data_IF_486692616235
#
_entry.id   IF_486692616235
#
_cell.length_a   1.000
_cell.length_b   1.000
_cell.length_c   1.000
_cell.angle_alpha   90.00
_cell.angle_beta   90.00
_cell.angle_gamma   90.00
#
_symmetry.space_group_name_H-M   'P 1'
#
loop_
_entity.id
_entity.type
_entity.pdbx_description
1 polymer ?
#
# COMPACT_ATOMS: atom_id res chain seq x y z
N UNK A 1 -42.22 -19.20 -5.76
CA UNK A 1 -40.41 -19.86 -6.31
C UNK A 1 -39.56 -18.89 -5.87
N UNK A 2 -39.06 -17.45 -5.69
CA UNK A 2 -38.18 -16.86 -5.71
C UNK A 2 -37.43 -17.22 -3.52
N UNK A 3 -38.22 -17.42 -2.82
CA UNK A 3 -38.34 -17.50 -1.43
C UNK A 3 -37.89 -19.47 -1.46
N UNK A 4 -37.76 -20.17 -1.72
CA UNK A 4 -37.03 -21.59 -2.46
C UNK A 4 -36.07 -21.50 -2.66
N UNK A 5 -35.33 -21.11 -3.76
CA UNK A 5 -33.89 -20.57 -4.37
C UNK A 5 -33.73 -19.48 -3.25
N UNK A 6 -33.79 -18.71 -2.69
CA UNK A 6 -32.93 -18.20 -1.59
C UNK A 6 -32.55 -19.27 0.07
N UNK A 7 -33.37 -19.73 0.17
CA UNK A 7 -33.36 -21.37 1.25
C UNK A 7 -32.14 -21.92 0.55
N UNK A 8 -32.28 -22.64 -0.69
CA UNK A 8 -31.37 -23.55 -1.17
C UNK A 8 -30.24 -22.74 -1.04
N UNK A 9 -29.86 -21.84 -1.39
CA UNK A 9 -28.36 -21.21 -1.31
C UNK A 9 -27.82 -20.65 -0.19
N UNK A 10 -28.46 -20.68 0.71
CA UNK A 10 -28.34 -20.49 2.52
C UNK A 10 -27.91 -21.88 3.00
N UNK A 11 -28.83 -23.28 2.68
CA UNK A 11 -28.13 -24.55 3.03
C UNK A 11 -27.36 -24.79 2.28
N UNK A 12 -26.53 -24.50 1.04
CA UNK A 12 -25.56 -25.06 0.26
C UNK A 12 -24.17 -24.32 0.99
N UNK A 13 -24.21 -23.18 1.47
CA UNK A 13 -23.05 -22.54 2.06
C UNK A 13 -22.63 -23.11 3.27
N UNK A 14 -24.04 -22.91 3.78
CA UNK A 14 -23.89 -23.79 5.81
C UNK A 14 -23.78 -25.41 5.76
N UNK A 15 -23.54 -26.20 4.26
CA UNK A 15 -23.28 -28.02 4.37
C UNK A 15 -21.84 -27.91 4.14
N UNK A 16 -20.92 -27.30 3.78
CA UNK A 16 -19.82 -27.26 3.33
C UNK A 16 -18.87 -26.86 4.48
N UNK A 17 -19.31 -26.70 5.32
CA UNK A 17 -18.53 -26.18 6.48
C UNK A 17 -18.95 -27.13 8.17
N UNK A 18 -19.00 -28.39 7.61
CA UNK A 18 -19.31 -29.47 8.69
C UNK A 18 -18.83 -30.70 8.68
N UNK A 19 -17.70 -30.59 7.93
CA UNK A 19 -16.72 -31.51 8.15
C UNK A 19 -15.14 -31.73 8.03
N UNK A 20 -15.03 -31.21 9.52
CA UNK A 20 -13.49 -31.72 10.17
C UNK A 20 -13.24 -31.44 11.28
N UNK A 21 -13.79 -31.26 12.40
CA UNK A 21 -13.55 -31.26 13.89
C UNK A 21 -14.08 -32.67 14.58
N UNK A 22 -13.26 -33.82 14.65
CA UNK A 22 -13.38 -34.65 15.54
C UNK A 22 -11.71 -35.47 15.17
N UNK A 23 -11.10 -34.85 16.24
CA UNK A 23 -9.76 -35.12 17.03
C UNK A 23 -9.34 -34.99 18.24
N UNK A 24 -9.77 -35.91 18.74
CA UNK A 24 -9.53 -36.58 20.01
C UNK A 24 -8.50 -35.77 21.24
N UNK A 25 -9.22 -35.43 22.05
CA UNK A 25 -8.66 -34.67 23.72
C UNK A 25 -7.59 -36.15 23.86
N UNK A 26 -6.58 -36.00 23.86
CA UNK A 26 -5.59 -36.60 24.57
C UNK A 26 -4.69 -35.15 25.47
N UNK A 27 -4.97 -35.08 26.87
CA UNK A 27 -4.59 -34.54 28.07
C UNK A 27 -2.97 -34.80 27.80
N UNK A 28 -2.19 -34.74 27.30
CA UNK A 28 -0.64 -34.56 27.57
C UNK A 28 -0.25 -33.35 27.95
N UNK A 29 0.07 -32.92 29.29
CA UNK A 29 0.17 -32.27 29.55
C UNK A 29 1.87 -31.64 29.30
N UNK A 30 2.11 -31.76 27.63
CA UNK A 30 3.03 -31.15 26.62
C UNK A 30 3.37 -29.61 27.26
N UNK A 31 4.46 -29.62 28.30
CA UNK A 31 5.27 -28.48 28.65
C UNK A 31 5.19 -27.70 27.32
N UNK A 32 5.10 -26.28 26.93
CA UNK A 32 4.61 -25.82 26.12
C UNK A 32 6.09 -25.69 24.81
N UNK A 33 5.77 -26.58 23.84
CA UNK A 33 7.00 -26.24 23.21
C UNK A 33 6.95 -24.84 22.62
N UNK A 34 7.96 -24.43 23.23
CA UNK A 34 8.52 -22.71 22.47
C UNK A 34 8.80 -22.95 20.89
N UNK A 35 7.98 -21.99 20.28
CA UNK A 35 8.21 -21.79 19.09
C UNK A 35 9.34 -21.24 18.96
N UNK A 36 10.32 -21.44 17.84
CA UNK A 36 11.61 -20.66 16.89
C UNK A 36 11.78 -19.84 16.16
N UNK A 37 12.49 -19.19 15.74
CA UNK A 37 12.65 -18.03 14.83
C UNK A 37 12.43 -18.97 13.66
N UNK A 38 12.62 -19.92 13.26
CA UNK A 38 12.83 -21.28 12.44
C UNK A 38 11.38 -21.41 11.87
N UNK A 39 10.48 -21.38 12.92
CA UNK A 39 8.79 -21.49 12.68
C UNK A 39 8.38 -20.62 11.73
N UNK A 40 8.60 -19.12 12.69
CA UNK A 40 8.19 -18.16 12.21
C UNK A 40 8.32 -18.13 10.60
N UNK A 41 9.90 -18.01 10.36
CA UNK A 41 10.33 -18.11 8.94
C UNK A 41 9.80 -19.31 8.17
N UNK A 42 9.53 -19.94 8.36
CA UNK A 42 8.29 -21.38 7.66
C UNK A 42 7.05 -20.60 7.34
N UNK A 43 6.45 -19.90 8.42
CA UNK A 43 5.07 -19.58 8.39
C UNK A 43 5.30 -18.65 7.19
N UNK A 44 6.32 -17.68 7.50
CA UNK A 44 6.21 -16.35 6.31
C UNK A 44 6.21 -17.12 5.09
N UNK A 45 7.16 -17.80 5.14
CA UNK A 45 7.32 -18.45 3.64
C UNK A 45 6.03 -19.28 2.87
N UNK A 46 5.46 -19.51 3.97
CA UNK A 46 3.79 -19.83 3.66
C UNK A 46 2.66 -18.77 3.43
N UNK A 47 3.17 -17.93 4.22
CA UNK A 47 2.17 -16.62 3.45
C UNK A 47 2.85 -16.08 2.49
N UNK A 48 3.60 -16.03 2.18
CA UNK A 48 4.38 -15.44 0.94
C UNK A 48 3.88 -16.28 -0.27
N UNK A 49 3.85 -17.28 -0.30
CA UNK A 49 3.04 -18.38 -1.42
C UNK A 49 2.09 -18.40 -1.39
N UNK A 50 1.16 -17.58 -0.28
CA UNK A 50 -0.24 -17.41 -0.60
C UNK A 50 -0.74 -15.80 -1.13
N UNK A 51 0.15 -15.17 -0.73
CA UNK A 51 -0.02 -14.05 -0.73
C UNK A 51 0.21 -13.89 -2.92
N UNK A 52 1.19 -14.88 -3.14
CA UNK A 52 1.23 -15.07 -4.27
C UNK A 52 0.07 -16.33 -5.23
N UNK A 53 -0.79 -16.53 -4.69
CA UNK A 53 -2.06 -17.49 -4.72
C UNK A 53 -2.96 -16.42 -5.04
N UNK A 54 -3.01 -15.76 -3.64
CA UNK A 54 -4.00 -14.61 -4.02
C UNK A 54 -3.67 -13.60 -4.85
N UNK A 55 -2.58 -13.58 -5.31
CA UNK A 55 -2.25 -11.91 -6.55
C UNK A 55 -2.95 -12.66 -7.54
N UNK A 56 -2.41 -13.85 -8.05
CA UNK A 56 -3.30 -15.03 -9.14
C UNK A 56 -4.60 -14.94 -9.29
N UNK A 57 -5.31 -14.96 -8.10
CA UNK A 57 -6.84 -15.04 -8.41
C UNK A 57 -7.44 -13.64 -8.70
N UNK A 58 -6.56 -12.45 -8.05
CA UNK A 58 -7.16 -11.17 -8.43
C UNK A 58 -6.82 -11.50 -9.74
N UNK A 59 -5.66 -11.28 -10.36
CA UNK A 59 -4.91 -11.19 -11.95
C UNK A 59 -6.06 -11.92 -12.68
N UNK A 60 -6.72 -13.17 -12.39
CA UNK A 60 -7.33 -14.35 -13.23
C UNK A 60 -9.25 -13.98 -13.08
N UNK A 61 -9.39 -12.69 -12.28
CA UNK A 61 -10.74 -12.24 -12.27
C UNK A 61 -10.96 -11.40 -13.18
N UNK A 62 -11.97 -11.77 -13.97
CA UNK A 62 -12.32 -11.52 -15.48
C UNK A 62 -14.32 -11.28 -15.07
N UNK A 63 -14.63 -10.92 -13.85
CA UNK A 63 -15.98 -10.59 -13.56
C UNK A 63 -17.23 -11.80 -13.63
N UNK A 64 -16.92 -13.07 -13.67
CA UNK A 64 -17.24 -14.32 -13.16
C UNK A 64 -17.65 -14.62 -12.02
N UNK A 65 -18.72 -15.46 -11.54
CA UNK A 65 -19.21 -15.81 -10.18
C UNK A 65 -18.08 -16.80 -9.70
N UNK A 66 -17.23 -17.39 -10.52
CA UNK A 66 -16.88 -18.88 -10.02
C UNK A 66 -14.90 -18.15 -9.90
N UNK A 67 -14.93 -17.10 -10.29
CA UNK A 67 -13.42 -16.51 -10.08
C UNK A 67 -13.22 -15.63 -8.99
N UNK A 68 -14.76 -14.89 -8.90
CA UNK A 68 -15.16 -14.48 -7.49
C UNK A 68 -15.03 -15.01 -6.40
N UNK A 69 -15.38 -15.93 -6.55
CA UNK A 69 -15.28 -17.68 -5.63
C UNK A 69 -13.90 -18.03 -5.35
N UNK A 70 -12.81 -18.15 -6.30
CA UNK A 70 -11.75 -18.49 -6.41
C UNK A 70 -10.85 -17.88 -5.57
N UNK A 71 -11.32 -16.36 -5.35
CA UNK A 71 -10.39 -14.93 -5.07
C UNK A 71 -10.82 -15.19 -3.39
N UNK A 72 -12.04 -15.59 -3.47
CA UNK A 72 -12.45 -15.51 -1.76
C UNK A 72 -11.52 -16.31 -1.17
N UNK A 73 -11.82 -18.25 -1.36
CA UNK A 73 -10.60 -19.12 -1.15
C UNK A 73 -9.37 -18.89 -0.79
N UNK A 74 -8.80 -17.98 -2.27
CA UNK A 74 -7.98 -17.83 -1.66
C UNK A 74 -7.71 -16.81 -0.41
N UNK A 75 -8.28 -15.83 -0.11
CA UNK A 75 -8.11 -14.83 0.76
C UNK A 75 -8.40 -15.46 2.03
N UNK A 76 -9.37 -16.45 2.49
CA UNK A 76 -9.74 -16.88 3.34
C UNK A 76 -8.15 -18.08 3.65
N UNK A 77 -7.81 -18.35 2.48
CA UNK A 77 -6.12 -19.82 2.67
C UNK A 77 -5.47 -18.71 3.57
N UNK A 78 -4.81 -17.13 2.79
CA UNK A 78 -3.99 -16.48 3.11
C UNK A 78 -4.23 -15.77 4.32
N UNK A 79 -5.08 -15.65 4.98
CA UNK A 79 -6.24 -15.32 6.32
C UNK A 79 -5.86 -16.22 7.35
N UNK A 80 -5.95 -17.68 7.00
CA UNK A 80 -5.40 -18.74 7.77
C UNK A 80 -4.03 -18.43 7.68
N UNK A 81 -2.82 -18.77 7.13
CA UNK A 81 -1.56 -18.84 7.32
C UNK A 81 -1.26 -17.66 8.15
N UNK A 82 -1.40 -16.24 7.85
CA UNK A 82 -1.05 -15.45 8.44
C UNK A 82 -1.53 -15.69 10.07
N UNK A 83 -3.20 -15.68 10.44
CA UNK A 83 -3.16 -16.44 11.65
C UNK A 83 -2.63 -17.38 12.11
N UNK A 84 -1.92 -18.23 11.80
CA UNK A 84 -1.16 -19.40 12.42
C UNK A 84 0.73 -18.50 13.11
N UNK A 85 1.03 -17.50 11.57
CA UNK A 85 1.98 -17.19 12.04
C UNK A 85 1.74 -16.02 13.19
N UNK A 86 0.85 -15.67 13.26
CA UNK A 86 0.90 -14.59 14.60
C UNK A 86 0.53 -15.55 15.75
N UNK A 87 0.09 -16.63 15.74
CA UNK A 87 -0.13 -17.60 16.44
C UNK A 87 1.51 -17.95 17.47
N UNK A 88 2.21 -18.35 16.39
CA UNK A 88 3.22 -19.04 16.57
C UNK A 88 4.37 -17.47 16.49
N UNK A 89 4.13 -16.73 16.19
CA UNK A 89 5.13 -15.43 16.71
C UNK A 89 4.41 -14.98 17.89
N UNK A 90 3.80 -15.11 18.25
CA UNK A 90 3.12 -14.78 19.97
C UNK A 90 3.86 -16.35 20.81
N UNK A 91 3.44 -16.84 20.25
CA UNK A 91 4.42 -18.05 20.84
C UNK A 91 6.50 -18.14 20.85
N UNK A 92 6.50 -17.34 20.32
CA UNK A 92 8.36 -17.25 20.62
C UNK A 92 8.68 -16.25 21.49
N UNK A 93 9.77 -16.44 22.15
CA UNK A 93 10.64 -15.62 22.99
C UNK A 93 11.31 -14.46 22.07
N UNK A 94 11.54 -13.03 22.80
CA UNK A 94 12.10 -12.35 22.38
C UNK A 94 13.31 -12.55 21.35
N UNK A 95 13.66 -11.71 20.31
CA UNK A 95 14.63 -12.26 19.48
C UNK A 95 15.63 -11.54 19.70
N UNK A 96 16.81 -11.94 20.22
CA UNK A 96 18.03 -11.50 21.03
C UNK A 96 18.85 -10.52 19.39
N UNK A 97 18.41 -10.74 18.50
CA UNK A 97 19.50 -9.88 17.46
C UNK A 97 18.48 -9.30 16.77
N UNK A 98 19.28 -7.53 16.56
CA UNK A 98 18.61 -7.36 15.19
C UNK A 98 18.37 -8.34 13.85
N UNK A 99 19.79 -8.81 13.69
CA UNK A 99 19.80 -9.38 12.23
C UNK A 99 18.37 -10.46 11.94
N UNK A 100 18.27 -11.47 13.19
CA UNK A 100 16.94 -12.33 13.31
C UNK A 100 15.59 -11.33 13.10
N UNK A 101 15.42 -10.25 13.26
CA UNK A 101 14.32 -9.33 13.22
C UNK A 101 14.52 -9.22 11.51
N UNK A 102 15.31 -8.45 10.96
CA UNK A 102 15.73 -7.99 9.72
C UNK A 102 14.95 -8.90 8.86
N UNK A 103 15.53 -10.53 8.93
CA UNK A 103 14.79 -12.06 8.05
C UNK A 103 13.84 -11.77 8.09
N UNK A 104 13.02 -11.44 8.96
CA UNK A 104 11.82 -11.82 9.11
C UNK A 104 11.12 -10.54 8.35
N UNK A 105 11.43 -9.23 8.80
CA UNK A 105 10.96 -8.34 8.17
C UNK A 105 11.27 -8.20 6.64
N UNK A 106 12.28 -9.22 5.77
CA UNK A 106 12.61 -8.91 5.10
C UNK A 106 11.69 -9.65 3.86
N UNK A 107 11.14 -11.10 4.71
CA UNK A 107 10.55 -11.65 4.28
C UNK A 107 9.07 -11.18 3.68
N UNK A 108 8.60 -10.28 4.62
CA UNK A 108 7.13 -9.20 4.71
C UNK A 108 7.51 -8.33 3.36
N UNK A 109 8.75 -7.63 3.41
CA UNK A 109 9.30 -6.82 2.32
C UNK A 109 9.03 -7.69 0.93
N UNK A 110 9.54 -8.72 0.88
CA UNK A 110 9.44 -9.32 -0.37
C UNK A 110 7.57 -9.51 -1.24
N UNK A 111 7.62 -9.41 0.07
CA UNK A 111 6.07 -10.16 -0.26
C UNK A 111 4.80 -9.28 -0.32
N UNK A 112 5.22 -7.77 0.28
CA UNK A 112 4.53 -6.90 0.50
C UNK A 112 4.14 -5.95 -1.48
N UNK A 113 4.95 -5.68 -1.86
CA UNK A 113 4.79 -5.30 -3.72
C UNK A 113 3.93 -6.32 -4.30
N UNK A 114 3.99 -7.85 -3.87
CA UNK A 114 2.35 -8.61 -4.47
C UNK A 114 1.25 -8.33 -4.01
N UNK A 115 0.94 -7.94 -2.44
CA UNK A 115 -0.01 -7.44 -1.72
C UNK A 115 -0.68 -6.88 -1.82
N UNK A 116 0.25 -5.52 -2.48
CA UNK A 116 0.14 -3.91 -2.69
C UNK A 116 -1.06 -3.67 -4.20
N UNK A 117 -0.03 -4.89 -5.05
CA UNK A 117 -0.21 -5.17 -6.25
C UNK A 117 -2.03 -5.52 -6.34
N UNK A 118 -2.23 -6.74 -5.56
CA UNK A 118 -3.31 -7.30 -5.66
C UNK A 118 -4.18 -6.41 -5.50
N UNK A 119 -4.04 -5.96 -3.75
CA UNK A 119 -5.10 -4.79 -3.23
C UNK A 119 -5.36 -3.55 -4.34
N UNK A 120 -4.55 -2.93 -5.36
CA UNK A 120 -4.35 -2.34 -6.32
C UNK A 120 -5.80 -2.94 -7.39
N UNK A 121 -5.18 -3.88 -7.95
CA UNK A 121 -5.66 -4.18 -9.04
C UNK A 121 -6.94 -4.66 -8.83
N UNK A 122 -7.69 -5.13 -6.89
CA UNK A 122 -9.08 -5.27 -6.46
C UNK A 122 -9.76 -3.64 -6.53
N UNK A 123 -9.27 -2.61 -6.37
CA UNK A 123 -9.58 -1.15 -6.97
C UNK A 123 -9.99 -1.24 -8.04
N UNK A 124 -9.25 -1.74 -8.98
CA UNK A 124 -9.75 -1.40 -10.51
C UNK A 124 -10.28 -1.91 -10.83
N UNK A 125 -10.41 -3.47 -10.34
CA UNK A 125 -11.75 -4.47 -10.88
C UNK A 125 -13.38 -4.45 -10.32
N UNK A 126 -13.46 -2.97 -9.25
CA UNK A 126 -14.28 -2.54 -8.37
C UNK A 126 -15.78 -2.69 -9.49
N UNK A 127 -15.86 -2.27 -10.14
CA UNK A 127 -16.43 -2.29 -11.06
C UNK A 127 -17.46 -3.74 -11.56
N UNK A 128 -16.17 -4.56 -11.82
CA UNK A 128 -16.33 -6.14 -12.22
C UNK A 128 -17.08 -6.91 -10.93
N UNK A 129 -16.77 -6.32 -9.55
CA UNK A 129 -17.33 -7.00 -8.99
C UNK A 129 -19.18 -6.90 -8.34
N UNK A 130 -18.72 -5.19 -8.78
CA UNK A 130 -20.27 -5.38 -8.88
C UNK A 130 -21.10 -5.40 -9.64
N UNK A 131 -21.14 -5.95 -11.01
CA UNK A 131 -21.67 -6.66 -11.63
C UNK A 131 -22.16 -7.95 -11.42
N UNK A 132 -21.71 -8.51 -10.64
CA UNK A 132 -22.06 -9.18 -9.19
C UNK A 132 -22.40 -9.81 -8.28
N UNK A 133 -23.72 -10.27 -8.08
CA UNK A 133 -24.80 -10.27 -7.01
C UNK A 133 -23.84 -10.33 -5.63
N UNK A 134 -23.80 -9.65 -5.03
CA UNK A 134 -23.08 -10.04 -3.38
C UNK A 134 -21.23 -10.42 -3.50
N UNK A 135 -20.53 -10.07 -4.42
CA UNK A 135 -19.53 -10.12 -4.75
C UNK A 135 -18.62 -9.03 -4.20
N UNK A 136 -19.35 -7.79 -4.22
CA UNK A 136 -18.70 -6.81 -3.47
C UNK A 136 -18.68 -6.98 -2.06
N UNK A 137 -19.65 -7.30 -1.60
CA UNK A 137 -19.49 -7.57 -0.40
C UNK A 137 -18.32 -8.66 0.50
N UNK A 138 -18.76 -9.30 -0.17
CA UNK A 138 -17.69 -10.57 0.03
C UNK A 138 -15.97 -10.15 -0.32
N UNK A 139 -15.69 -9.68 -0.96
CA UNK A 139 -14.43 -9.02 -1.32
C UNK A 139 -14.13 -7.48 -0.08
N UNK A 140 -15.11 -7.13 0.07
CA UNK A 140 -14.64 -6.10 1.27
C UNK A 140 -14.84 -6.56 2.41
N UNK A 141 -15.04 -7.66 3.14
CA UNK A 141 -14.63 -8.61 4.18
C UNK A 141 -13.89 -8.80 4.43
N UNK A 142 -12.91 -9.88 3.19
CA UNK A 142 -12.13 -10.45 2.87
C UNK A 142 -10.96 -9.11 3.00
N UNK A 143 -11.24 -7.94 2.07
CA UNK A 143 -9.62 -7.27 2.59
C UNK A 143 -9.93 -6.60 3.87
N UNK A 144 -11.17 -6.60 4.80
CA UNK A 144 -11.00 -6.20 6.07
C UNK A 144 -9.98 -7.39 7.42
N UNK A 145 -10.27 -8.08 6.65
CA UNK A 145 -9.98 -9.43 7.15
C UNK A 145 -8.79 -9.39 7.29
N UNK A 146 -8.06 -9.87 6.16
CA UNK A 146 -6.57 -9.31 5.50
C UNK A 146 -5.86 -8.45 6.42
N UNK A 147 -6.47 -6.90 5.90
CA UNK A 147 -6.11 -6.00 6.89
C UNK A 147 -6.20 -5.72 8.52
N UNK A 148 -6.77 -6.59 8.97
CA UNK A 148 -6.82 -7.21 10.67
C UNK A 148 -6.02 -7.77 10.93
N UNK A 149 -5.66 -8.94 10.25
CA UNK A 149 -4.93 -10.21 10.44
C UNK A 149 -3.75 -9.67 10.07
N UNK A 150 -3.04 -9.25 8.96
CA UNK A 150 -2.12 -8.40 9.10
C UNK A 150 -1.37 -7.51 10.00
N UNK A 151 -2.31 -6.77 10.73
CA UNK A 151 -1.83 -5.51 11.77
C UNK A 151 -1.88 -6.95 12.75
N UNK A 152 -2.22 -7.59 13.07
CA UNK A 152 -2.23 -8.05 14.09
C UNK A 152 -0.97 -9.23 14.03
N UNK A 153 -0.33 -9.97 12.68
CA UNK A 153 1.10 -10.09 12.74
C UNK A 153 2.09 -9.09 13.11
N UNK A 154 2.22 -8.37 12.40
CA UNK A 154 2.95 -7.16 12.30
C UNK A 154 3.24 -6.41 13.94
N UNK A 155 2.01 -6.16 14.75
CA UNK A 155 1.65 -6.07 16.11
C UNK A 155 2.89 -7.15 16.65
N UNK A 156 2.69 -8.45 16.59
CA UNK A 156 2.92 -9.60 17.49
C UNK A 156 4.81 -9.62 17.03
N UNK A 157 4.76 -9.13 15.51
CA UNK A 157 6.46 -9.45 15.55
C UNK A 157 7.22 -8.29 16.23
N UNK A 158 5.98 -7.34 16.31
CA UNK A 158 6.93 -5.43 16.93
C UNK A 158 7.25 -6.05 18.15
N UNK A 159 6.31 -6.94 18.84
CA UNK A 159 6.36 -7.10 20.35
C UNK A 159 7.74 -8.39 21.05
N UNK A 160 8.38 -9.27 19.60
CA UNK A 160 8.81 -9.70 19.92
C UNK A 160 10.62 -9.30 18.95
N UNK A 161 10.31 -8.19 18.69
CA UNK A 161 11.85 -7.94 18.25
C UNK A 161 12.29 -6.69 18.89
N UNK A 162 14.11 -6.61 18.94
CA UNK A 162 14.52 -5.62 19.36
C UNK A 162 13.83 -4.24 19.25
N UNK A 163 14.23 -3.27 19.88
CA UNK A 163 13.70 -2.07 19.94
C UNK A 163 13.64 -1.10 18.94
N UNK A 164 14.93 -1.54 18.53
CA UNK A 164 15.84 -0.36 17.52
C UNK A 164 15.15 -1.19 15.87
N UNK A 165 14.50 -1.81 15.87
CA UNK A 165 13.69 -2.68 14.41
C UNK A 165 12.24 -2.29 14.91
N UNK A 166 11.63 -1.90 15.97
CA UNK A 166 10.13 -1.81 16.22
C UNK A 166 9.73 -0.53 14.80
N UNK A 167 10.60 0.66 14.98
CA UNK A 167 10.35 1.84 14.09
C UNK A 167 10.01 1.14 12.29
N UNK A 168 10.96 -0.15 12.16
CA UNK A 168 11.14 -0.16 10.76
C UNK A 168 9.65 -1.08 10.33
N UNK A 169 9.43 -2.26 11.62
CA UNK A 169 8.21 -3.18 11.57
C UNK A 169 6.89 -2.29 11.44
N UNK A 170 6.97 -0.58 12.34
CA UNK A 170 5.67 -0.16 12.43
C UNK A 170 5.28 0.23 10.71
N UNK A 171 6.76 0.80 10.27
CA UNK A 171 7.07 1.90 9.17
C UNK A 171 5.96 0.64 7.57
N UNK A 172 6.61 -0.31 8.22
CA UNK A 172 5.59 -1.62 6.82
C UNK A 172 4.11 -1.49 6.96
N UNK A 173 3.43 -1.47 8.39
CA UNK A 173 2.43 -1.54 8.89
C UNK A 173 1.29 -0.40 8.18
N UNK A 174 2.01 0.51 8.46
CA UNK A 174 1.50 2.14 7.57
C UNK A 174 1.18 1.99 6.46
N UNK A 175 2.08 1.30 5.65
CA UNK A 175 1.89 1.34 4.53
C UNK A 175 0.80 0.62 3.77
N UNK A 176 1.18 -0.63 4.36
CA UNK A 176 -0.18 -2.10 3.93
C UNK A 176 -2.20 -1.83 4.71
N UNK A 177 -1.38 -0.94 5.56
CA UNK A 177 -3.07 0.10 5.93
C UNK A 177 -3.81 0.67 4.97
N UNK A 178 -2.67 1.68 4.70
CA UNK A 178 -3.14 2.88 4.07
C UNK A 178 -3.36 2.35 2.10
N UNK A 179 -2.81 0.60 1.66
CA UNK A 179 -3.59 0.39 0.66
C UNK A 179 -4.15 -0.56 0.65
N UNK A 180 -4.86 -0.88 1.73
CA UNK A 180 -6.16 -1.63 2.72
C UNK A 180 -6.93 -0.50 2.62
N UNK A 181 -6.65 0.44 3.01
CA UNK A 181 -7.62 1.36 3.52
C UNK A 181 -8.34 2.40 1.82
N UNK A 182 -7.44 2.59 1.30
CA UNK A 182 -7.94 2.89 -0.72
C UNK A 182 -7.96 1.97 -0.92
N UNK A 183 -8.08 0.88 -1.25
CA UNK A 183 -9.02 -0.74 -1.89
C UNK A 183 -10.36 -0.72 -1.45
N UNK A 184 -10.36 -0.60 0.06
CA UNK A 184 -11.80 -0.22 0.65
C UNK A 184 -12.72 0.83 -0.06
N UNK A 185 -12.00 2.26 0.14
CA UNK A 185 -12.74 3.62 -0.51
C UNK A 185 -12.89 3.21 -1.55
N UNK A 186 -12.38 1.96 -2.50
CA UNK A 186 -12.79 2.29 -4.36
C UNK A 186 -14.04 0.90 -4.74
N UNK A 187 -13.75 0.07 -3.76
CA UNK A 187 -14.72 -0.79 -3.32
C UNK A 187 -16.01 -0.08 -2.87
N UNK A 188 -16.41 0.76 -2.17
CA UNK A 188 -17.11 1.40 -1.58
C UNK A 188 -17.63 2.54 -2.53
N UNK A 189 -16.89 3.27 -3.29
CA UNK A 189 -17.40 3.80 -4.58
C UNK A 189 -18.28 3.37 -5.53
N UNK A 190 -17.63 1.94 -5.48
CA UNK A 190 -18.35 1.10 -6.96
C UNK A 190 -19.87 1.18 -6.50
N UNK A 191 -20.17 0.44 -5.08
CA UNK A 191 -21.18 0.56 -4.71
C UNK A 191 -22.31 1.35 -4.47
N UNK A 192 -21.77 2.63 -4.12
CA UNK A 192 -22.75 3.75 -4.01
C UNK A 192 -23.15 4.13 -6.24
N UNK A 193 -21.96 3.81 -6.70
CA UNK A 193 -22.14 4.57 -8.34
C UNK A 193 -23.52 3.01 -8.58
N UNK A 194 -23.53 2.16 -8.58
CA UNK A 194 -24.76 1.03 -8.38
C UNK A 194 -25.49 1.41 -8.08
N UNK A 195 -25.65 1.80 -6.83
CA UNK A 195 -26.95 2.02 -5.92
C UNK A 195 -28.62 2.21 -6.66
N UNK A 196 -28.23 2.16 -8.26
CA UNK A 196 -30.05 1.89 -8.72
C UNK A 196 -30.06 0.27 -8.98
N UNK A 197 -28.61 -0.36 -8.47
CA UNK A 197 -29.03 -1.78 -8.58
C UNK A 197 -28.82 -2.06 -7.14
N UNK A 198 -30.12 -2.42 -7.02
CA UNK A 198 -30.59 -3.59 -5.47
C UNK A 198 -29.99 -3.19 -4.28
N UNK A 199 -30.36 -2.41 -3.55
CA UNK A 199 -31.10 -2.56 -2.10
C UNK A 199 -30.73 -3.92 -1.39
N UNK A 200 -29.54 -3.79 -0.58
CA UNK A 200 -28.85 -4.56 0.06
C UNK A 200 -29.82 -4.32 1.99
N UNK A 201 -30.92 -3.71 1.73
CA UNK A 201 -31.74 -3.26 2.28
C UNK A 201 -32.44 -4.27 3.67
N UNK A 202 -32.51 -5.79 3.26
CA UNK A 202 -33.00 -6.67 4.02
C UNK A 202 -32.15 -7.19 4.92
N UNK A 203 -31.00 -6.75 5.31
CA UNK A 203 -30.19 -7.91 6.41
C UNK A 203 -30.02 -6.54 7.78
N UNK A 204 -29.71 -5.23 7.50
CA UNK A 204 -29.70 -4.52 8.97
C UNK A 204 -30.98 -3.98 9.14
N UNK A 205 -31.79 -4.08 9.12
CA UNK A 205 -33.30 -3.39 9.65
C UNK A 205 -33.92 -3.91 11.08
N UNK A 206 -33.39 -5.23 11.12
CA UNK A 206 -33.86 -5.97 12.76
C UNK A 206 -33.29 -6.04 13.99
N UNK A 207 -32.59 -5.20 13.96
CA UNK A 207 -31.03 -5.04 15.21
C UNK A 207 -30.95 -3.87 15.62
N UNK A 208 -31.46 -2.22 14.60
CA UNK A 208 -31.33 -1.08 15.50
C UNK A 208 -32.67 -0.04 15.48
N UNK A 209 -33.75 -0.65 16.33
CA UNK A 209 -35.06 0.40 16.66
C UNK A 209 -34.17 0.94 17.74
N UNK A 210 -33.56 1.89 17.89
CA UNK A 210 -32.49 2.09 19.32
C UNK A 210 -32.02 3.65 19.36
N UNK A 211 -31.61 4.49 18.16
CA UNK A 211 -31.48 5.84 18.23
C UNK A 211 -31.27 6.90 17.24
N UNK A 212 -33.19 7.15 17.34
CA UNK A 212 -33.30 8.28 17.30
C UNK A 212 -31.91 9.57 17.70
N UNK A 213 -31.61 10.45 16.63
CA UNK A 213 -30.80 11.56 16.78
C UNK A 213 -29.85 11.80 15.72
N UNK A 214 -30.27 12.16 14.06
CA UNK A 214 -29.38 12.70 13.69
C UNK A 214 -30.31 13.37 12.69
N UNK A 215 -30.77 14.62 13.74
CA UNK A 215 -31.20 15.90 12.87
C UNK A 215 -30.75 17.45 13.35
N UNK A 216 -29.26 17.21 13.35
CA UNK A 216 -28.55 18.58 13.63
C UNK A 216 -27.33 19.31 12.87
N UNK A 217 -27.65 19.27 11.44
CA UNK A 217 -26.44 19.64 10.55
C UNK A 217 -26.84 20.06 9.35
N UNK A 218 -27.98 21.11 9.36
CA UNK A 218 -28.45 22.04 8.40
C UNK A 218 -28.57 23.44 8.92
N UNK A 219 -27.48 23.83 9.70
CA UNK A 219 -27.80 25.13 10.07
C UNK A 219 -26.32 26.25 9.93
N UNK A 220 -26.15 26.45 9.12
CA UNK A 220 -25.08 27.85 8.80
C UNK A 220 -24.66 28.52 7.85
N UNK A 221 -25.81 29.24 7.00
CA UNK A 221 -25.69 30.38 6.62
C UNK A 221 -26.52 31.61 6.57
N UNK A 222 -25.60 32.47 7.38
CA UNK A 222 -26.61 33.98 7.36
C UNK A 222 -25.78 34.79 6.44
N UNK A 223 -26.43 35.91 6.29
CA UNK A 223 -25.81 36.84 5.15
C UNK A 223 -24.93 37.83 5.72
N UNK A 224 -23.82 38.06 5.80
CA UNK A 224 -23.18 39.23 5.79
C UNK A 224 -23.42 40.44 6.43
N UNK A 225 -23.76 41.35 7.08
CA UNK A 225 -24.18 43.25 7.33
C UNK A 225 -22.62 43.09 7.30
N UNK A 226 -23.12 44.75 6.52
CA UNK A 226 -21.71 45.26 6.53
C UNK A 226 -21.94 46.42 7.85
N UNK A 227 -20.85 46.43 8.15
CA UNK A 227 -20.17 47.52 9.45
C UNK A 227 -19.12 47.44 9.12
N UNK A 228 -18.43 48.93 8.78
CA UNK A 228 -17.11 49.89 9.07
C UNK A 228 -16.68 49.59 9.84
N UNK A 229 -15.91 49.22 10.63
CA UNK A 229 -15.30 49.48 12.28
C UNK A 229 -13.63 49.34 11.85
N UNK A 230 -12.92 50.03 11.67
CA UNK A 230 -11.43 50.08 11.73
C UNK A 230 -10.73 49.51 13.34
N UNK A 231 -10.53 48.13 12.67
CA UNK A 231 -10.03 47.95 14.11
C UNK A 231 -8.64 47.92 14.01
N UNK A 232 -7.75 48.31 15.05
CA UNK A 232 -6.80 48.38 15.02
C UNK A 232 -5.91 46.58 14.54
N UNK A 233 -5.05 46.71 13.70
CA UNK A 233 -3.90 46.15 13.43
C UNK A 233 -3.52 45.40 14.59
N UNK A 234 -3.15 44.30 15.02
CA UNK A 234 -2.58 44.01 16.22
C UNK A 234 -0.69 43.75 15.57
N UNK A 235 0.03 44.52 15.99
CA UNK A 235 1.28 43.87 15.77
C UNK A 235 1.61 42.45 15.97
N UNK A 236 1.68 42.23 14.07
CA UNK A 236 2.00 40.72 13.98
C UNK A 236 3.54 40.84 14.37
N UNK A 237 3.49 39.78 15.77
CA UNK A 237 5.21 39.26 15.86
C UNK A 237 5.17 37.97 14.33
N UNK A 238 6.28 38.56 13.89
CA UNK A 238 6.98 37.73 12.64
C UNK A 238 6.66 36.28 13.58
N UNK A 239 6.12 35.70 13.35
CA UNK A 239 6.41 34.10 14.00
C UNK A 239 7.03 33.42 13.14
N UNK A 240 8.58 33.21 14.23
CA UNK A 240 9.37 32.37 13.40
C UNK A 240 9.25 30.74 12.41
N UNK A 241 9.38 31.00 11.42
CA UNK A 241 8.81 30.04 10.20
C UNK A 241 8.78 28.70 11.45
N UNK A 242 7.29 28.10 11.48
CA UNK A 242 7.51 26.50 12.32
C UNK A 242 8.04 25.95 11.24
N UNK A 243 9.40 24.95 11.94
CA UNK A 243 9.77 24.00 11.14
C UNK A 243 8.79 23.08 10.84
N UNK A 244 8.73 22.57 9.45
CA UNK A 244 7.82 21.28 9.36
C UNK A 244 8.05 19.88 9.91
N UNK A 245 7.49 19.47 10.18
CA UNK A 245 8.10 18.15 11.22
C UNK A 245 7.92 16.71 9.72
N UNK A 246 8.56 15.56 10.23
CA UNK A 246 8.52 14.65 10.29
C UNK A 246 7.09 13.89 9.25
N UNK A 247 6.02 13.82 9.95
CA UNK A 247 4.62 13.65 9.20
C UNK A 247 4.65 14.11 7.45
N UNK A 248 5.56 15.76 7.53
CA UNK A 248 4.86 15.96 6.06
C UNK A 248 6.25 15.17 5.54
N UNK A 249 7.02 15.05 5.53
CA UNK A 249 8.00 14.16 4.73
C UNK A 249 7.75 12.72 4.33
N UNK A 250 7.55 12.13 5.45
CA UNK A 250 6.38 11.06 5.01
C UNK A 250 4.98 11.12 4.16
N UNK A 251 4.38 12.23 4.09
CA UNK A 251 3.36 12.08 3.31
C UNK A 251 3.71 12.36 2.15
N UNK A 252 4.40 12.80 1.90
CA UNK A 252 5.31 13.71 0.21
C UNK A 252 5.65 11.93 -0.06
N UNK A 253 6.17 11.23 0.60
CA UNK A 253 6.80 9.87 0.26
C UNK A 253 5.37 9.18 -0.01
N UNK A 254 4.64 9.17 0.59
CA UNK A 254 2.94 8.05 0.29
C UNK A 254 2.68 9.03 -0.96
N UNK A 255 3.00 10.25 -1.16
CA UNK A 255 1.78 10.22 -2.41
C UNK A 255 3.32 10.44 -3.81
N UNK A 256 4.41 10.47 -3.66
CA UNK A 256 5.58 9.84 -4.85
C UNK A 256 4.79 8.33 -4.84
N UNK A 257 4.65 7.45 -3.79
CA UNK A 257 5.11 6.06 -3.48
C UNK A 257 3.63 6.10 -4.67
N UNK A 258 2.33 6.66 -4.91
CA UNK A 258 1.08 6.33 -5.12
C UNK A 258 1.35 6.60 -6.91
N UNK A 259 2.17 7.89 -6.97
CA UNK A 259 2.66 8.41 -8.33
C UNK A 259 3.67 7.48 -8.90
N UNK A 260 4.43 7.02 -8.11
CA UNK A 260 4.76 5.70 -9.21
C UNK A 260 4.27 4.27 -9.61
N UNK A 261 3.06 4.09 -9.07
CA UNK A 261 2.46 2.92 -9.52
C UNK A 261 1.61 3.47 -10.49
N UNK A 262 0.97 4.67 -10.64
CA UNK A 262 0.27 5.04 -11.72
C UNK A 262 1.45 5.54 -12.83
N UNK A 263 2.19 5.96 -12.56
CA UNK A 263 3.81 6.00 -13.90
C UNK A 263 4.08 4.66 -14.55
N UNK A 264 3.99 3.72 -13.54
CA UNK A 264 4.57 2.04 -13.84
C UNK A 264 3.51 1.86 -14.75
N UNK A 265 2.28 2.09 -14.04
CA UNK A 265 1.24 1.80 -15.01
C UNK A 265 0.96 2.26 -16.77
N UNK A 266 1.55 3.31 -16.54
CA UNK A 266 1.45 3.78 -17.74
C UNK A 266 2.46 3.76 -18.86
N UNK A 267 3.79 3.40 -17.98
CA UNK A 267 5.07 2.77 -18.79
C UNK A 267 4.75 1.38 -19.51
N UNK A 268 4.10 0.39 -18.66
CA UNK A 268 3.68 -0.60 -19.06
C UNK A 268 2.28 -1.16 -20.17
N UNK A 269 1.41 0.27 -19.93
CA UNK A 269 0.23 0.85 -21.24
C UNK A 269 1.11 1.04 -22.10
N UNK A 270 2.15 1.54 -22.57
CA UNK A 270 2.88 2.30 -23.28
C UNK A 270 3.29 0.92 -24.53
N UNK A 271 2.58 1.74 -25.56
CA UNK A 271 2.44 0.87 -26.98
C UNK A 271 2.97 1.49 -28.42
N UNK A 272 3.87 2.15 -28.28
CA UNK A 272 4.29 2.85 -29.65
C UNK A 272 3.26 3.86 -30.33
N UNK A 273 2.52 4.85 -29.35
CA UNK A 273 1.74 5.68 -30.21
C UNK A 273 1.84 6.88 -29.53
N UNK A 274 1.80 8.28 -30.01
CA UNK A 274 1.59 9.65 -29.33
C UNK A 274 0.87 9.69 -28.24
N UNK A 275 -0.57 9.05 -27.68
CA UNK A 275 -0.96 9.32 -26.73
C UNK A 275 -0.52 8.94 -25.73
N UNK A 276 -0.18 7.87 -25.91
CA UNK A 276 0.29 7.03 -24.79
C UNK A 276 1.55 7.52 -24.23
N UNK A 277 2.53 7.92 -25.28
CA UNK A 277 3.98 8.69 -24.67
C UNK A 277 3.56 10.05 -24.17
N UNK A 278 1.91 11.04 -24.47
CA UNK A 278 2.22 11.98 -23.78
C UNK A 278 1.57 11.72 -22.26
N UNK A 279 1.13 10.67 -22.26
CA UNK A 279 0.20 10.35 -21.08
C UNK A 279 1.47 9.67 -19.81
N UNK A 280 2.29 9.00 -20.50
CA UNK A 280 3.72 8.96 -19.74
C UNK A 280 4.38 10.12 -19.40
N UNK A 281 4.79 10.85 -20.12
CA UNK A 281 5.05 12.35 -20.44
C UNK A 281 4.43 13.03 -18.97
N UNK A 282 3.33 13.25 -19.27
CA UNK A 282 2.23 13.79 -17.75
C UNK A 282 2.09 12.95 -16.68
N UNK A 283 2.60 11.85 -16.52
CA UNK A 283 3.24 11.14 -15.19
C UNK A 283 4.18 11.56 -14.86
N UNK A 284 5.36 11.74 -15.40
CA UNK A 284 6.34 11.46 -15.36
C UNK A 284 6.81 13.02 -14.82
N UNK A 285 6.41 13.91 -15.21
CA UNK A 285 6.03 15.26 -14.68
C UNK A 285 5.40 15.63 -13.57
N UNK A 286 4.54 14.88 -13.08
CA UNK A 286 3.15 14.89 -11.86
C UNK A 286 4.07 14.32 -11.21
N UNK A 287 5.15 13.20 -10.96
CA UNK A 287 6.20 12.53 -10.11
C UNK A 287 7.62 13.92 -9.94
N UNK A 288 8.34 14.37 -11.01
CA UNK A 288 8.91 15.47 -11.07
C UNK A 288 8.30 16.24 -10.11
N UNK A 289 7.12 17.12 -10.12
CA UNK A 289 6.72 17.74 -9.27
C UNK A 289 6.27 17.70 -7.36
N UNK A 290 6.17 15.93 -7.46
CA UNK A 290 6.01 15.31 -6.21
C UNK A 290 7.35 15.53 -5.52
N UNK A 291 8.46 15.24 -6.27
CA UNK A 291 9.86 14.96 -5.85
C UNK A 291 10.07 16.86 -5.25
N UNK A 292 10.03 17.26 -6.28
CA UNK A 292 10.31 18.55 -5.89
C UNK A 292 9.82 19.45 -4.58
N UNK A 293 8.63 19.40 -4.51
CA UNK A 293 7.72 19.87 -3.23
C UNK A 293 8.38 19.48 -2.39
N UNK A 294 8.72 17.89 -1.85
CA UNK A 294 9.58 16.84 -1.41
C UNK A 294 10.31 17.50 -0.90
N UNK A 295 11.45 17.63 -1.47
CA UNK A 295 12.85 18.64 -1.59
C UNK A 295 12.57 19.88 -0.66
N UNK A 296 11.27 20.60 -1.38
CA UNK A 296 10.89 22.09 -0.64
C UNK A 296 10.70 21.60 0.82
N UNK A 297 9.79 20.61 1.25
CA UNK A 297 9.55 20.11 2.54
C UNK A 297 10.59 19.84 3.51
N UNK A 298 11.34 19.04 2.92
CA UNK A 298 12.66 18.58 3.35
C UNK A 298 13.70 19.32 3.98
N UNK A 299 14.03 20.42 2.87
CA UNK A 299 14.65 21.66 3.18
C UNK A 299 14.27 22.36 4.59
N UNK A 300 12.73 22.18 5.23
CA UNK A 300 12.32 23.11 5.77
C UNK A 300 12.37 22.10 7.21
N UNK A 301 11.96 21.22 7.32
CA UNK A 301 12.04 20.41 8.22
C UNK A 301 13.39 20.21 9.13
N UNK A 302 13.52 20.39 10.47
CA UNK A 302 14.38 20.52 11.35
C UNK A 302 15.83 19.29 11.24
N UNK A 303 16.76 18.99 10.87
CA UNK A 303 17.82 17.65 11.52
C UNK A 303 17.10 16.73 12.27
N UNK A 304 17.00 15.62 11.70
CA UNK A 304 16.32 14.18 12.43
C UNK A 304 17.31 14.26 13.28
N UNK A 305 16.56 13.93 14.65
CA UNK A 305 17.36 13.96 16.13
C UNK A 305 17.69 12.40 16.44
N UNK A 306 17.40 11.55 15.85
CA UNK A 306 17.56 9.64 16.23
C UNK A 306 17.85 9.61 14.83
N UNK A 307 18.02 8.21 14.63
CA UNK A 307 18.61 7.73 13.54
C UNK A 307 17.48 6.90 12.86
N UNK A 308 16.42 6.53 14.13
CA UNK A 308 15.24 5.96 13.91
C UNK A 308 14.52 6.60 12.56
N UNK A 309 14.30 8.08 12.43
CA UNK A 309 13.41 8.68 12.01
C UNK A 309 13.96 8.90 10.75
N UNK A 310 15.38 8.91 10.36
CA UNK A 310 16.16 9.16 9.40
C UNK A 310 15.72 7.35 8.17
N UNK A 311 15.97 6.46 9.00
CA UNK A 311 16.00 5.25 8.47
C UNK A 311 14.51 4.93 8.23
N UNK A 312 13.68 5.00 9.06
CA UNK A 312 12.07 5.14 8.98
C UNK A 312 11.68 5.62 7.01
N UNK A 313 12.16 6.87 6.68
CA UNK A 313 12.48 7.69 6.01
C UNK A 313 13.40 7.24 4.41
N UNK A 314 13.96 6.11 4.44
CA UNK A 314 15.01 5.89 3.73
C UNK A 314 14.53 4.44 3.45
N UNK A 315 13.67 3.31 4.63
CA UNK A 315 12.54 2.44 4.33
C UNK A 315 12.05 2.94 3.39
N UNK A 316 11.02 3.62 3.65
CA UNK A 316 9.71 3.69 3.03
C UNK A 316 10.22 4.25 0.74
N UNK A 317 10.96 4.89 1.35
CA UNK A 317 11.77 5.03 -0.34
C UNK A 317 11.79 3.81 -0.82
N UNK A 318 13.26 2.82 0.15
CA UNK A 318 13.49 1.90 -0.31
C UNK A 318 12.65 0.89 -1.13
N UNK A 319 11.06 1.10 -0.01
CA UNK A 319 9.77 0.00 -0.94
C UNK A 319 9.50 0.63 -2.12
N UNK A 320 9.49 1.71 -2.44
CA UNK A 320 8.99 2.07 -3.63
C UNK A 320 10.10 1.85 -4.54
N UNK A 321 11.56 1.41 -4.73
CA UNK A 321 12.69 0.95 -5.32
C UNK A 321 11.83 0.00 -6.75
N UNK A 322 11.85 -0.91 -5.83
CA UNK A 322 11.46 -2.09 -6.89
C UNK A 322 10.43 -1.34 -8.40
N UNK A 323 9.48 -0.80 -8.21
CA UNK A 323 8.50 0.00 -8.50
C UNK A 323 9.33 1.08 -9.77
N UNK A 324 10.10 1.94 -8.95
CA UNK A 324 10.81 2.81 -9.71
C UNK A 324 11.88 1.68 -10.79
N UNK A 325 12.64 1.30 -10.73
CA UNK A 325 13.57 0.25 -11.28
C UNK A 325 13.05 -0.55 -12.39
N UNK A 326 11.66 -1.51 -11.80
CA UNK A 326 11.09 -2.45 -13.07
C UNK A 326 10.33 -1.06 -13.93
N UNK A 327 9.95 -0.07 -13.68
CA UNK A 327 9.09 1.13 -14.67
C UNK A 327 10.45 1.62 -15.77
N UNK A 328 11.33 1.51 -14.85
CA UNK A 328 12.82 2.21 -15.72
C UNK A 328 13.32 1.14 -17.24
N UNK A 329 13.17 -0.05 -16.33
CA UNK A 329 13.68 -1.02 -17.23
C UNK A 329 12.62 -1.37 -18.54
N UNK A 330 11.53 -1.23 -17.71
CA UNK A 330 10.44 -1.24 -19.33
C UNK A 330 10.57 -0.18 -19.87
N UNK A 331 11.05 0.89 -19.80
CA UNK A 331 11.16 2.17 -20.62
C UNK A 331 12.10 1.88 -21.43
N UNK A 332 13.60 1.32 -21.26
CA UNK A 332 14.65 0.71 -21.70
C UNK A 332 13.99 -0.73 -22.71
N UNK A 333 13.49 -1.55 -22.76
CA UNK A 333 12.51 -2.45 -23.27
C UNK A 333 12.04 -2.08 -24.59
N UNK A 334 11.18 -1.02 -24.55
CA UNK A 334 10.08 -0.08 -25.42
C UNK A 334 11.14 1.06 -26.30
N UNK A 335 12.41 0.88 -26.10
CA UNK A 335 13.18 1.66 -27.19
C UNK A 335 12.61 1.77 -27.99
N UNK A 336 12.62 0.71 -29.28
CA UNK A 336 11.66 0.78 -30.49
C UNK A 336 10.89 1.14 -30.63
N UNK A 337 9.56 1.06 -29.73
CA UNK A 337 8.46 1.78 -30.17
C UNK A 337 8.63 3.24 -29.95
N UNK A 338 9.39 3.51 -28.60
CA UNK A 338 9.79 5.17 -29.06
C UNK A 338 10.04 5.45 -30.26
N UNK A 339 10.93 4.78 -30.71
CA UNK A 339 11.51 5.15 -32.23
C UNK A 339 10.82 5.55 -32.83
N UNK A 340 9.46 4.47 -33.24
CA UNK A 340 8.62 4.50 -33.96
C UNK A 340 7.74 5.78 -34.25
N UNK A 341 7.66 6.74 -33.25
CA UNK A 341 6.85 7.66 -33.04
C UNK A 341 7.61 9.10 -32.95
N UNK A 342 9.57 8.81 -33.52
CA UNK A 342 10.27 9.92 -32.95
C UNK A 342 10.38 10.34 -31.59
N UNK A 343 9.82 10.02 -30.46
CA UNK A 343 9.37 10.35 -29.06
C UNK A 343 11.00 9.83 -28.15
N UNK A 344 12.31 9.23 -29.04
CA UNK A 344 13.47 9.12 -28.04
C UNK A 344 13.98 10.59 -27.09
N UNK A 345 13.81 11.12 -28.06
CA UNK A 345 14.24 12.21 -27.36
C UNK A 345 13.88 13.30 -26.08
N UNK A 346 12.55 13.04 -26.43
CA UNK A 346 11.25 13.57 -25.60
C UNK A 346 11.26 12.80 -24.34
N UNK A 347 11.77 11.13 -24.04
CA UNK A 347 11.63 10.52 -23.25
C UNK A 347 12.62 10.68 -22.06
N UNK A 348 13.95 10.78 -22.80
CA UNK A 348 15.32 10.96 -22.56
C UNK A 348 15.50 11.98 -22.00
N UNK A 349 14.70 12.99 -21.94
CA UNK A 349 14.85 14.38 -21.39
C UNK A 349 13.85 14.41 -20.56
N UNK A 350 12.95 13.64 -19.89
CA UNK A 350 11.85 13.61 -18.99
C UNK A 350 12.57 12.54 -17.71
N UNK A 351 13.04 11.45 -18.66
CA UNK A 351 14.19 10.58 -17.34
C UNK A 351 15.05 11.43 -16.75
N UNK A 352 15.69 12.25 -17.24
CA UNK A 352 17.04 12.92 -17.00
C UNK A 352 16.25 13.81 -15.88
N UNK A 353 15.21 14.60 -15.84
CA UNK A 353 14.70 15.89 -14.88
C UNK A 353 14.01 14.71 -14.12
N UNK A 354 12.95 14.06 -14.68
CA UNK A 354 12.88 12.66 -13.22
C UNK A 354 13.84 12.22 -12.28
N UNK A 355 14.81 11.60 -12.90
CA UNK A 355 16.26 11.29 -11.75
C UNK A 355 16.97 11.88 -11.01
N UNK A 356 16.89 13.50 -11.44
CA UNK A 356 17.43 14.67 -10.95
C UNK A 356 16.77 15.03 -10.22
N UNK A 357 15.38 15.18 -10.25
CA UNK A 357 14.17 15.12 -9.15
C UNK A 357 14.56 14.04 -8.12
N UNK A 358 14.55 12.87 -8.36
CA UNK A 358 14.42 11.41 -7.34
C UNK A 358 16.06 11.78 -6.70
N UNK A 359 16.73 11.91 -6.92
CA UNK A 359 18.35 11.77 -6.45
C UNK A 359 18.59 12.76 -5.62
N UNK A 360 17.60 14.30 -5.96
CA UNK A 360 17.99 15.09 -5.29
C UNK A 360 16.94 15.53 -4.07
N UNK A 361 16.21 14.22 -3.90
CA UNK A 361 15.03 14.12 -2.83
C UNK A 361 16.18 13.16 -1.98
N UNK A 362 16.71 12.36 -1.92
CA UNK A 362 17.29 11.16 -1.38
C UNK A 362 18.35 12.17 -0.87
N UNK A 363 18.99 13.40 -1.48
CA UNK A 363 20.17 14.59 -0.97
C UNK A 363 19.54 14.97 -0.06
N UNK A 364 18.57 15.86 -0.08
CA UNK A 364 17.91 16.26 0.45
C UNK A 364 17.58 15.82 1.92
N UNK A 365 16.99 14.74 1.66
CA UNK A 365 16.82 13.64 3.29
C UNK A 365 18.38 13.69 3.67
N UNK A 366 19.80 13.37 2.95
CA UNK A 366 20.63 12.95 3.59
C UNK A 366 21.03 14.13 3.98
N UNK A 367 21.11 15.25 3.53
CA UNK A 367 21.63 16.61 4.44
C UNK A 367 20.88 17.16 6.05
N UNK A 368 19.80 16.52 6.18
CA UNK A 368 19.20 16.70 7.65
C UNK A 368 19.39 15.58 8.46
N UNK A 369 20.17 14.08 7.95
CA UNK A 369 20.50 13.26 8.65
C UNK A 369 22.13 13.76 9.36
N UNK A 370 21.77 13.35 10.93
CA UNK A 370 23.26 13.81 11.41
C UNK A 370 24.09 12.53 11.90
N UNK A 371 23.86 11.46 11.63
CA UNK A 371 24.43 9.58 11.90
C UNK A 371 25.13 9.59 10.51
N UNK A 372 26.37 9.53 10.61
CA UNK A 372 27.40 8.99 9.15
C UNK A 372 26.95 7.84 8.96
N UNK A 373 26.59 6.53 9.51
CA UNK A 373 26.52 5.77 8.72
C UNK A 373 24.89 5.76 7.65
N UNK A 374 23.65 6.12 8.37
CA UNK A 374 22.70 6.52 8.05
C UNK A 374 22.54 7.64 6.68
N UNK A 375 23.82 8.43 6.90
CA UNK A 375 23.85 8.97 5.31
C UNK A 375 24.96 8.61 4.61
N UNK A 376 25.57 7.69 5.07
CA UNK A 376 26.31 6.54 3.93
C UNK A 376 25.07 5.58 2.96
N UNK A 377 24.18 4.99 3.60
CA UNK A 377 22.90 4.59 3.00
C UNK A 377 22.41 5.53 2.63
N UNK A 378 21.73 5.80 2.56
CA UNK A 378 21.45 7.34 1.69
C UNK A 378 22.19 7.72 0.33
N UNK A 379 23.53 7.71 0.51
CA UNK A 379 23.98 8.19 -0.59
C UNK A 379 24.41 6.53 -1.54
N UNK A 380 24.01 5.52 -1.17
CA UNK A 380 24.66 4.57 -1.31
C UNK A 380 23.04 3.90 -2.39
N UNK A 381 22.17 4.41 -1.51
CA UNK A 381 20.77 4.58 -2.19
C UNK A 381 20.35 5.54 -3.58
N UNK A 382 20.90 6.85 -3.21
CA UNK A 382 20.87 8.01 -4.12
C UNK A 382 21.68 7.38 -5.38
N UNK A 383 22.66 6.79 -5.04
CA UNK A 383 23.73 5.77 -6.24
C UNK A 383 23.32 4.97 -7.18
N UNK A 384 22.50 4.04 -6.16
CA UNK A 384 21.45 3.15 -7.04
C UNK A 384 20.64 3.83 -7.86
N UNK A 385 19.85 4.68 -7.27
CA UNK A 385 18.78 5.68 -8.20
C UNK A 385 19.28 5.81 -9.51
N UNK A 386 20.92 6.53 -9.08
CA UNK A 386 20.98 7.31 -10.63
C UNK A 386 21.66 6.55 -11.37
N UNK A 387 22.23 5.20 -11.11
CA UNK A 387 22.60 4.36 -11.85
C UNK A 387 21.25 3.97 -13.05
N UNK A 388 20.24 3.21 -11.94
CA UNK A 388 19.45 3.02 -12.64
C UNK A 388 18.44 3.83 -13.68
N UNK A 389 18.35 5.34 -13.84
CA UNK A 389 18.34 6.56 -14.69
C UNK A 389 19.26 6.49 -15.90
N UNK A 390 20.43 6.29 -15.51
CA UNK A 390 21.82 6.40 -16.48
C UNK A 390 21.65 5.62 -17.05
N UNK A 391 21.30 3.91 -16.66
CA UNK A 391 21.26 2.95 -17.66
C UNK A 391 20.22 3.02 -18.70
N UNK A 392 18.82 3.09 -18.05
CA UNK A 392 17.82 3.51 -19.11
C UNK A 392 17.51 4.63 -20.17
N UNK A 393 18.15 5.58 -19.99
CA UNK A 393 18.44 7.03 -20.37
C UNK A 393 19.77 6.03 -21.84
N UNK A 394 20.72 5.57 -21.28
CA UNK A 394 21.80 4.84 -22.07
C UNK A 394 20.89 3.96 -23.14
N UNK A 395 20.22 2.85 -22.38
CA UNK A 395 19.47 2.31 -23.56
C UNK A 395 18.36 2.52 -24.47
N UNK A 396 18.16 3.77 -23.54
CA UNK A 396 17.10 4.29 -25.22
C UNK A 396 18.46 5.09 -26.26
N UNK A 397 19.22 5.84 -26.04
CA UNK A 397 19.84 6.04 -26.56
C UNK A 397 20.47 4.94 -27.94
N UNK A 398 21.10 4.16 -26.89
CA UNK A 398 21.66 3.37 -27.97
C UNK A 398 20.43 1.88 -28.74
N UNK A 399 19.69 1.84 -28.38
CA UNK A 399 18.57 1.38 -29.00
C UNK A 399 18.55 -0.25 -28.79
N UNK A 400 19.39 -1.11 -27.88
CA UNK A 400 19.13 -2.19 -27.73
C UNK A 400 18.06 -2.45 -27.96
#
# INVERSE_FOLDING_TARGET
MCLALFQAFNTMVRLSSIISFVSLALLASATPVKRTQAKIEQDLTRVDTLVTAWDNAVNAFRGNANQANALHNAAVQLNSAINQATTDTKATALLTTDMATLQILGVFENASPTLVGGLTQISEKSKSFAAIRGATAVVEQDVRTLSTSTAALLTAISAISPAEVVPQASQFAVTLNDAYADTLTNLAKSCNTYKACYCFAGVIQEHWSGVTEFSSLLLLLRPYDGSNRLIALPRFYLATPVKRDMATIQKDITNISALLVTWDNAVNSFNGNTNSANTLHTRSKALESAFASAITDTHATSNFTSDTNALTVLGQMENSSPILVGGLTQIAEKSADFKKINGTSAIVADLGSLGAAATGFIGAIAAIITDTGVIAQATQFKTTWAAAFGDAISDLQSGL
#
